data_IF_273321720992
#
_entry.id   IF_273321720992
#
_cell.length_a   1.000
_cell.length_b   1.000
_cell.length_c   1.000
_cell.angle_alpha   90.00
_cell.angle_beta   90.00
_cell.angle_gamma   90.00
#
_symmetry.space_group_name_H-M   'P 1'
#
loop_
_entity.id
_entity.type
_entity.pdbx_description
1 polymer ?
#
# COMPACT_ATOMS: atom_id res chain seq x y z
N UNK A 1 -22.46 -10.99 -31.45
CA UNK A 1 -20.84 -10.46 -31.50
C UNK A 1 -20.35 -10.89 -30.16
N UNK A 2 -20.61 -12.10 -29.31
CA UNK A 2 -19.38 -12.31 -27.91
C UNK A 2 -18.26 -11.75 -27.93
N UNK A 3 -18.09 -10.74 -27.36
CA UNK A 3 -16.33 -10.33 -27.30
C UNK A 3 -16.36 -10.67 -25.67
N UNK A 4 -15.05 -11.80 -25.56
CA UNK A 4 -15.06 -11.99 -24.58
C UNK A 4 -13.15 -11.23 -24.22
N UNK A 5 -13.59 -10.30 -23.14
CA UNK A 5 -12.48 -9.43 -22.99
C UNK A 5 -11.15 -10.25 -21.96
N UNK A 6 -10.01 -10.92 -22.34
CA UNK A 6 -9.14 -11.93 -21.94
C UNK A 6 -8.46 -11.14 -20.67
N UNK A 7 -8.65 -11.55 -19.04
CA UNK A 7 -8.56 -10.95 -18.05
C UNK A 7 -6.89 -10.85 -18.38
N UNK A 8 -6.32 -9.44 -18.02
CA UNK A 8 -4.57 -9.83 -17.22
C UNK A 8 -4.41 -10.69 -16.23
N UNK A 9 -3.79 -11.39 -15.77
CA UNK A 9 -3.38 -11.70 -14.38
C UNK A 9 -2.85 -10.33 -13.87
N UNK A 10 -3.75 -10.29 -12.63
CA UNK A 10 -3.35 -9.06 -11.72
C UNK A 10 -2.14 -9.69 -10.71
N UNK A 11 -0.84 -9.10 -11.65
CA UNK A 11 0.34 -9.59 -10.54
C UNK A 11 0.03 -8.75 -9.50
N UNK A 12 0.09 -8.95 -8.56
CA UNK A 12 -0.24 -8.74 -7.13
C UNK A 12 1.67 -8.09 -6.95
N UNK A 13 2.19 -7.26 -7.54
CA UNK A 13 3.16 -6.39 -7.24
C UNK A 13 3.08 -6.34 -6.04
N UNK A 14 3.54 -6.70 -4.44
CA UNK A 14 3.81 -6.26 -3.38
C UNK A 14 3.43 -4.74 -3.37
N UNK A 15 3.05 -4.60 -2.69
CA UNK A 15 2.65 -2.68 -2.51
C UNK A 15 3.93 -2.31 -2.02
N UNK A 16 4.77 -1.69 -2.58
CA UNK A 16 5.91 -1.20 -2.06
C UNK A 16 5.87 0.14 -0.95
N UNK A 17 5.82 -0.07 0.01
CA UNK A 17 5.45 0.69 0.92
C UNK A 17 6.81 2.12 0.72
N UNK A 18 5.93 2.82 0.12
CA UNK A 18 6.69 4.31 0.04
C UNK A 18 7.22 4.98 1.72
N UNK A 19 8.15 5.69 2.20
CA UNK A 19 8.29 6.01 3.03
C UNK A 19 8.38 7.87 2.69
N UNK A 20 7.70 8.25 3.35
CA UNK A 20 7.89 10.18 3.59
C UNK A 20 9.20 11.07 3.83
N UNK A 21 10.63 10.67 2.51
CA UNK A 21 11.80 11.14 2.70
C UNK A 21 11.64 12.53 2.89
N UNK A 22 10.54 13.49 2.99
CA UNK A 22 10.71 14.90 2.34
C UNK A 22 10.80 15.01 4.59
N UNK A 23 10.41 14.15 5.20
CA UNK A 23 10.58 14.82 6.84
C UNK A 23 11.74 14.44 7.22
N UNK A 24 13.03 13.78 6.58
CA UNK A 24 14.50 14.08 6.22
C UNK A 24 14.87 15.25 6.41
N UNK A 25 14.39 16.25 5.69
CA UNK A 25 14.39 17.51 5.27
C UNK A 25 14.75 18.35 7.08
N UNK A 26 13.73 18.06 8.05
CA UNK A 26 14.23 18.39 9.34
C UNK A 26 15.19 17.73 10.19
N UNK A 27 16.47 18.55 10.75
CA UNK A 27 17.51 17.93 11.09
C UNK A 27 17.22 17.65 12.25
N UNK A 28 16.39 17.56 13.07
CA UNK A 28 15.87 16.75 14.27
C UNK A 28 15.38 15.48 14.07
N UNK A 29 14.95 15.41 13.14
CA UNK A 29 14.39 13.99 12.39
C UNK A 29 15.40 13.23 11.92
N UNK A 30 16.22 13.67 10.71
CA UNK A 30 17.95 13.24 10.64
C UNK A 30 18.12 12.53 11.72
N UNK A 31 18.43 13.28 12.79
CA UNK A 31 19.90 12.82 13.85
C UNK A 31 18.99 11.83 14.77
N UNK A 32 17.35 11.57 15.00
CA UNK A 32 16.67 10.90 15.69
C UNK A 32 16.80 9.54 14.57
N UNK A 33 16.31 9.63 13.54
CA UNK A 33 16.48 8.52 12.31
C UNK A 33 18.21 7.51 12.35
N UNK A 34 18.99 8.36 12.24
CA UNK A 34 20.59 7.87 12.77
C UNK A 34 20.66 7.82 14.04
N UNK A 35 20.40 8.21 15.18
CA UNK A 35 20.36 7.39 16.52
C UNK A 35 19.47 6.13 17.12
N UNK A 36 18.75 6.00 16.18
CA UNK A 36 17.33 5.04 16.46
C UNK A 36 18.17 3.66 15.81
N UNK A 37 18.60 3.96 14.23
CA UNK A 37 19.13 2.52 13.55
C UNK A 37 20.23 2.47 13.82
N UNK A 38 21.07 3.34 14.34
CA UNK A 38 22.29 3.10 15.07
C UNK A 38 22.63 1.97 16.31
N UNK A 39 21.47 2.43 17.23
CA UNK A 39 20.96 1.94 18.44
C UNK A 39 20.60 0.35 17.82
N UNK A 40 19.74 -0.03 17.01
CA UNK A 40 18.75 -1.45 16.68
C UNK A 40 20.21 -2.26 15.85
N UNK A 41 20.87 -1.24 15.02
CA UNK A 41 22.06 -2.06 14.38
C UNK A 41 23.19 -2.64 15.68
N UNK A 42 23.81 -1.42 16.68
CA UNK A 42 24.41 -2.00 17.44
C UNK A 42 24.35 -3.12 18.58
N UNK A 43 22.62 -3.34 18.50
CA UNK A 43 21.70 -4.25 19.65
C UNK A 43 21.69 -5.32 19.01
N UNK A 44 21.96 -5.67 17.41
CA UNK A 44 21.69 -6.61 17.11
C UNK A 44 22.73 -7.71 16.66
N UNK A 45 23.28 -8.63 17.32
CA UNK A 45 24.09 -9.67 16.75
C UNK A 45 23.93 -10.61 15.71
N UNK A 46 24.45 -10.15 14.61
CA UNK A 46 24.51 -10.32 13.24
C UNK A 46 25.02 -12.03 13.24
N UNK A 47 25.87 -11.47 14.16
CA UNK A 47 27.50 -12.89 13.82
C UNK A 47 26.41 -14.22 14.48
N UNK A 48 25.86 -14.19 15.18
CA UNK A 48 24.59 -15.14 15.89
C UNK A 48 24.04 -15.93 13.95
N UNK A 49 23.59 -15.03 13.14
CA UNK A 49 22.83 -15.26 12.24
C UNK A 49 23.52 -16.50 11.26
N UNK A 50 23.63 -17.71 11.13
CA UNK A 50 23.80 -18.64 10.12
C UNK A 50 24.23 -18.13 8.52
N UNK A 51 22.76 -17.74 7.88
CA UNK A 51 22.18 -17.35 6.67
C UNK A 51 22.71 -15.84 6.01
N UNK A 52 23.25 -15.59 5.25
CA UNK A 52 23.12 -14.31 4.72
C UNK A 52 22.18 -13.83 4.68
N UNK A 53 21.21 -14.60 4.02
CA UNK A 53 19.63 -14.39 4.00
C UNK A 53 18.92 -13.87 5.05
N UNK A 54 19.41 -14.40 6.10
CA UNK A 54 18.88 -14.06 7.67
C UNK A 54 19.36 -12.59 8.13
N UNK A 55 20.52 -12.51 7.90
CA UNK A 55 21.27 -11.21 8.28
C UNK A 55 20.59 -9.94 7.18
N UNK A 56 20.71 -10.53 6.17
CA UNK A 56 20.23 -9.00 5.15
C UNK A 56 18.39 -9.18 5.23
N UNK A 57 17.57 -10.37 5.91
CA UNK A 57 16.30 -9.93 6.24
C UNK A 57 16.17 -9.29 7.60
N UNK A 58 17.05 -9.62 8.59
CA UNK A 58 17.35 -8.43 9.56
C UNK A 58 17.46 -7.20 9.40
N UNK A 59 18.62 -6.77 8.88
CA UNK A 59 18.92 -5.42 8.35
C UNK A 59 18.12 -4.75 7.54
N UNK A 60 17.02 -5.26 6.73
CA UNK A 60 16.08 -4.61 6.27
C UNK A 60 14.26 -4.52 7.54
N UNK A 61 14.34 -5.42 8.07
CA UNK A 61 13.17 -5.32 9.15
C UNK A 61 13.59 -3.95 9.94
N UNK A 62 15.59 -3.59 10.74
CA UNK A 62 15.46 -2.50 11.37
C UNK A 62 15.29 -1.30 10.51
N UNK A 63 15.65 -1.33 9.03
CA UNK A 63 15.79 0.08 8.35
C UNK A 63 14.19 0.15 8.14
N UNK A 64 12.93 -0.67 7.90
CA UNK A 64 11.74 -0.63 7.91
C UNK A 64 10.76 -0.35 9.17
N UNK A 65 11.30 -0.64 10.04
CA UNK A 65 11.05 -0.26 11.55
C UNK A 65 11.15 0.69 12.00
N UNK A 66 12.43 1.53 11.83
CA UNK A 66 13.01 3.00 11.68
C UNK A 66 12.04 4.17 11.51
N UNK A 67 12.05 3.42 10.24
CA UNK A 67 11.69 4.31 8.58
C UNK A 67 9.93 4.32 9.14
N UNK A 68 9.61 3.24 9.50
CA UNK A 68 8.12 3.63 10.08
C UNK A 68 7.62 4.28 11.48
N UNK A 69 9.01 3.87 12.34
CA UNK A 69 8.59 5.07 13.48
C UNK A 69 9.18 6.74 13.03
N UNK A 70 10.33 6.77 11.96
CA UNK A 70 10.36 8.18 12.45
C UNK A 70 9.51 8.93 10.84
N UNK A 71 9.84 8.40 9.83
CA UNK A 71 9.31 9.31 8.58
C UNK A 71 8.09 8.79 7.95
N UNK A 72 7.88 7.61 8.40
CA UNK A 72 6.25 6.96 8.21
C UNK A 72 6.14 6.83 6.93
N UNK A 73 4.79 6.11 6.50
CA UNK A 73 4.53 6.03 5.11
C UNK A 73 4.09 7.22 3.99
N UNK A 74 4.43 7.47 2.95
CA UNK A 74 4.19 8.62 2.00
C UNK A 74 2.95 8.41 1.70
N UNK A 75 1.73 9.66 2.40
CA UNK A 75 0.08 9.43 1.92
C UNK A 75 0.14 9.26 0.33
N UNK A 76 -0.66 8.52 -0.31
CA UNK A 76 -0.75 8.24 -1.30
C UNK A 76 -1.33 10.07 -1.81
N UNK A 77 -0.73 10.48 -3.04
CA UNK A 77 -1.35 11.95 -3.46
C UNK A 77 -2.60 11.87 -4.00
N UNK A 78 -3.80 12.89 -3.58
CA UNK A 78 -4.55 13.02 -4.40
C UNK A 78 -4.34 12.95 -6.04
N UNK A 79 -4.76 12.19 -6.74
CA UNK A 79 -4.68 12.35 -8.07
C UNK A 79 -5.14 13.66 -8.62
N UNK A 80 -4.57 14.41 -9.30
CA UNK A 80 -5.38 15.63 -9.10
C UNK A 80 -6.33 15.80 -9.97
N UNK A 81 -6.60 14.82 -10.89
CA UNK A 81 -7.85 14.46 -12.47
C UNK A 81 -8.91 13.34 -11.09
N UNK A 82 -8.51 13.10 -9.89
CA UNK A 82 -9.44 12.40 -9.01
C UNK A 82 -10.05 13.51 -8.10
N UNK A 83 -11.16 13.89 -8.34
CA UNK A 83 -11.96 15.08 -8.17
C UNK A 83 -13.26 14.37 -7.13
N UNK A 84 -13.73 15.57 -6.67
CA UNK A 84 -15.33 14.86 -5.86
C UNK A 84 -16.28 14.73 -6.91
N UNK A 85 -16.38 14.80 -8.44
CA UNK A 85 -17.32 14.43 -9.00
C UNK A 85 -16.80 12.70 -9.60
N UNK A 86 -15.59 12.67 -9.46
CA UNK A 86 -14.93 10.98 -9.51
C UNK A 86 -15.54 10.00 -7.87
N UNK A 87 -15.54 11.01 -7.02
CA UNK A 87 -15.77 10.47 -5.80
C UNK A 87 -17.10 10.34 -5.68
N UNK A 88 -18.09 10.95 -6.07
CA UNK A 88 -19.63 10.71 -5.70
C UNK A 88 -19.59 9.69 -6.98
N UNK A 89 -18.78 9.54 -8.02
CA UNK A 89 -19.41 8.40 -9.18
C UNK A 89 -19.30 6.98 -8.83
N UNK A 90 -17.73 6.83 -7.72
CA UNK A 90 -17.82 5.94 -7.50
C UNK A 90 -18.37 5.22 -6.21
N UNK A 91 -18.89 6.40 -5.33
CA UNK A 91 -19.46 6.14 -4.01
C UNK A 91 -20.59 5.63 -4.86
N UNK A 92 -21.82 6.14 -5.80
CA UNK A 92 -22.79 5.93 -6.26
C UNK A 92 -22.41 4.11 -6.98
N UNK A 93 -21.56 4.31 -8.05
CA UNK A 93 -21.47 2.69 -8.12
C UNK A 93 -20.96 1.23 -7.20
N UNK A 94 -20.59 1.59 -5.84
CA UNK A 94 -20.46 0.94 -5.03
C UNK A 94 -21.76 0.76 -4.34
N UNK A 95 -22.50 1.60 -4.35
CA UNK A 95 -24.27 1.53 -3.55
C UNK A 95 -24.78 1.01 -4.18
N UNK A 96 -25.09 1.11 -5.86
CA UNK A 96 -25.83 0.49 -6.97
C UNK A 96 -25.50 -1.12 -6.96
N UNK A 97 -23.86 -1.70 -6.76
CA UNK A 97 -23.65 -2.90 -6.66
C UNK A 97 -24.00 -3.49 -5.36
N UNK A 98 -24.20 -2.80 -4.54
CA UNK A 98 -24.21 -3.40 -2.91
C UNK A 98 -25.94 -3.58 -3.37
N UNK A 99 -26.32 -2.82 -3.42
CA UNK A 99 -27.99 -2.75 -4.10
C UNK A 99 -28.25 -4.39 -4.74
N UNK A 100 -27.65 -4.69 -6.08
CA UNK A 100 -28.08 -5.55 -7.00
C UNK A 100 -27.38 -6.67 -6.57
N UNK A 101 -26.40 -6.96 -5.70
CA UNK A 101 -25.81 -7.51 -4.69
C UNK A 101 -26.62 -8.39 -3.66
N UNK A 102 -27.35 -7.60 -2.84
CA UNK A 102 -28.32 -7.78 -2.25
C UNK A 102 -29.67 -7.87 -2.18
N UNK A 103 -29.89 -7.46 -3.32
CA UNK A 103 -31.31 -8.14 -4.46
C UNK A 103 -31.19 -9.76 -4.64
N UNK A 104 -31.92 -10.41 -3.95
CA UNK A 104 -31.97 -11.95 -4.27
C UNK A 104 -33.54 -12.29 -5.14
N UNK A 105 -34.16 -11.44 -5.54
CA UNK A 105 -34.96 -12.02 -6.80
C UNK A 105 -34.85 -11.33 -8.30
N UNK A 106 -33.78 -10.93 -8.54
CA UNK A 106 -33.09 -9.79 -9.83
C UNK A 106 -32.83 -11.43 -11.03
N UNK A 107 -33.93 -11.53 -11.45
CA UNK A 107 -34.03 -12.37 -12.64
C UNK A 107 -33.72 -10.94 -13.71
N UNK A 108 -33.33 -11.33 -14.73
CA UNK A 108 -33.03 -10.34 -15.40
C UNK A 108 -34.10 -10.60 -16.98
N UNK A 109 -34.77 -8.95 -16.23
CA UNK A 109 -36.00 -8.75 -17.34
C UNK A 109 -35.46 -8.51 -18.45
N UNK A 110 -35.80 -9.23 -19.51
CA UNK A 110 -35.81 -9.64 -20.90
C UNK A 110 -36.53 -8.54 -21.51
N UNK A 111 -35.89 -7.55 -21.92
CA UNK A 111 -36.68 -6.22 -22.68
C UNK A 111 -36.93 -7.19 -24.07
N UNK A 112 -38.51 -7.15 -23.85
CA UNK A 112 -39.13 -7.39 -24.63
C UNK A 112 -39.50 -6.48 -26.03
N UNK A 113 -38.59 -6.92 -27.14
CA UNK A 113 -39.06 -5.69 -28.61
C UNK A 113 -40.47 -5.47 -29.02
#
# INVERSE_FOLDING_TARGET
MKIKLKRRPHTNMEQLTRYDVTKLDDIKCVNTFRHKIRHDFNNCDFNSMVSVDERWNKAKDIINKTSDAVIGKQKKSKKPWFNDTCRRALKRKKESRIQWLSDTDNVEKKITT
#
